data_IF_111013807689
#
_entry.id   IF_111013807689
#
_cell.length_a   1.000
_cell.length_b   1.000
_cell.length_c   1.000
_cell.angle_alpha   90.00
_cell.angle_beta   90.00
_cell.angle_gamma   90.00
#
_symmetry.space_group_name_H-M   'P 1'
#
loop_
_entity.id
_entity.type
_entity.pdbx_description
1 polymer ?
#
# COMPACT_ATOMS: atom_id res chain seq x y z
N UNK A 1 -36.44 20.78 -1.13
CA UNK A 1 -35.18 20.17 -2.02
C UNK A 1 -33.95 19.74 -1.33
N UNK A 2 -33.65 18.30 -0.63
CA UNK A 2 -32.78 17.95 -0.06
C UNK A 2 -31.76 17.35 -0.76
N UNK A 3 -30.78 18.36 -0.76
CA UNK A 3 -30.01 17.89 -1.37
C UNK A 3 -28.66 16.59 -0.84
N UNK A 4 -29.18 15.24 -1.61
CA UNK A 4 -28.51 14.39 -1.34
C UNK A 4 -26.65 14.87 -1.23
N UNK A 5 -25.88 13.78 -0.41
CA UNK A 5 -24.74 13.82 -0.53
C UNK A 5 -24.39 12.77 -1.46
N UNK A 6 -23.22 13.28 -2.45
CA UNK A 6 -22.77 12.78 -3.35
C UNK A 6 -21.89 11.08 -2.94
N UNK A 7 -22.31 10.14 -3.16
CA UNK A 7 -21.91 9.07 -2.14
C UNK A 7 -20.40 8.58 -2.78
N UNK A 8 -19.53 9.35 -3.31
CA UNK A 8 -18.01 8.87 -3.97
C UNK A 8 -17.42 9.99 -2.91
N UNK A 9 -17.13 10.00 -1.88
CA UNK A 9 -16.09 10.40 -1.23
C UNK A 9 -14.93 9.47 -1.72
N UNK A 10 -14.03 10.08 -2.45
CA UNK A 10 -12.76 9.31 -3.06
C UNK A 10 -12.00 9.73 -1.88
N UNK A 11 -11.33 9.17 -0.57
CA UNK A 11 -10.42 9.38 -0.44
C UNK A 11 -9.05 9.63 -1.22
N UNK A 12 -9.24 11.23 -1.39
CA UNK A 12 -7.77 11.42 -2.05
C UNK A 12 -6.49 11.65 -1.02
N UNK A 13 -6.29 10.07 -2.06
CA UNK A 13 -4.48 10.00 -1.19
C UNK A 13 -3.75 10.73 -2.00
N UNK A 14 -2.94 11.88 -1.11
CA UNK A 14 -1.98 12.53 -2.04
C UNK A 14 -1.01 12.12 -2.45
N UNK A 15 -0.95 10.71 -2.93
CA UNK A 15 -0.05 9.63 -3.06
C UNK A 15 0.16 9.05 -4.69
N UNK A 16 1.67 9.46 -4.73
CA UNK A 16 1.75 9.53 -6.61
C UNK A 16 1.19 7.62 -6.38
N UNK A 17 0.64 7.97 -7.29
CA UNK A 17 -0.06 6.40 -8.13
C UNK A 17 1.34 5.55 -9.02
N UNK A 18 1.74 4.19 -7.86
CA UNK A 18 2.50 3.36 -9.02
C UNK A 18 1.68 1.87 -9.37
N UNK A 19 2.14 1.82 -10.63
CA UNK A 19 1.32 0.24 -10.83
C UNK A 19 2.69 -0.69 -11.27
N UNK A 20 2.32 -1.75 -10.83
CA UNK A 20 3.34 -2.92 -10.67
C UNK A 20 3.07 -4.52 -10.94
N UNK A 21 3.41 -4.97 -11.65
CA UNK A 21 3.39 -6.38 -11.80
C UNK A 21 4.19 -7.08 -11.08
N UNK A 22 3.11 -7.89 -10.03
CA UNK A 22 3.76 -9.01 -8.82
C UNK A 22 2.85 -10.88 -9.62
N UNK A 23 3.83 -11.71 -9.12
CA UNK A 23 3.31 -12.87 -9.24
C UNK A 23 2.21 -13.39 -8.27
N UNK A 24 0.90 -13.80 -8.69
CA UNK A 24 -0.08 -14.14 -7.94
C UNK A 24 0.57 -14.78 -6.45
N UNK A 25 1.27 -15.46 -6.72
CA UNK A 25 1.65 -15.87 -5.39
C UNK A 25 2.17 -14.88 -4.37
N UNK A 26 2.92 -14.40 -4.81
CA UNK A 26 3.46 -12.86 -3.96
C UNK A 26 2.54 -12.10 -3.69
N UNK A 27 1.47 -11.67 -4.58
CA UNK A 27 0.00 -10.89 -3.57
C UNK A 27 -0.47 -11.64 -3.31
N UNK A 28 -0.68 -12.87 -3.07
CA UNK A 28 -1.99 -13.28 -2.02
C UNK A 28 -0.62 -13.50 -0.84
N UNK A 29 0.21 -13.95 -0.42
CA UNK A 29 1.39 -13.78 0.60
C UNK A 29 1.23 -12.14 1.04
N UNK A 30 1.61 -11.30 0.35
CA UNK A 30 1.27 -9.97 0.91
C UNK A 30 0.06 -9.74 1.45
N UNK A 31 -1.40 -10.13 1.10
CA UNK A 31 -2.65 -10.19 1.76
C UNK A 31 -2.62 -10.46 3.17
N UNK A 32 -2.18 -11.84 2.88
CA UNK A 32 -2.27 -12.67 4.27
C UNK A 32 -1.47 -11.82 5.20
N UNK A 33 -0.35 -11.04 5.19
CA UNK A 33 0.55 -10.56 5.67
C UNK A 33 0.11 -9.12 6.24
N UNK A 34 -1.00 -8.62 5.48
CA UNK A 34 -1.67 -7.68 5.86
C UNK A 34 -2.77 -7.57 6.50
N UNK A 35 -3.49 -8.67 6.44
CA UNK A 35 -4.72 -8.99 7.39
C UNK A 35 -4.31 -9.54 8.46
N UNK A 36 -3.02 -10.03 8.85
CA UNK A 36 -2.65 -10.20 10.41
C UNK A 36 -2.19 -9.14 10.67
N UNK A 37 -2.27 -8.07 10.28
CA UNK A 37 -1.31 -6.23 10.31
C UNK A 37 -2.32 -5.60 10.76
N UNK A 38 -3.55 -6.06 10.53
CA UNK A 38 -5.16 -5.31 10.84
C UNK A 38 -4.92 -3.33 9.55
N UNK A 39 -3.48 -3.76 8.33
CA UNK A 39 -3.33 -3.02 7.30
C UNK A 39 -3.81 -3.35 5.74
N UNK A 40 -3.87 -2.25 5.03
CA UNK A 40 -4.14 -2.26 3.53
C UNK A 40 -2.98 -2.86 3.37
N UNK A 41 -3.23 -3.76 2.10
CA UNK A 41 -1.74 -4.35 1.22
C UNK A 41 -0.72 -2.83 0.27
N UNK A 42 -1.85 -1.62 0.32
CA UNK A 42 -0.71 -0.91 -0.02
C UNK A 42 0.20 -0.28 1.17
N UNK A 43 -0.39 -0.19 2.28
CA UNK A 43 0.12 0.73 3.14
C UNK A 43 1.71 -0.67 3.52
N UNK A 44 0.96 -1.72 3.62
CA UNK A 44 2.31 -3.05 3.81
C UNK A 44 3.47 -3.21 3.00
N UNK A 45 3.16 -2.23 1.85
CA UNK A 45 3.94 -2.73 0.45
C UNK A 45 5.14 -1.11 0.78
N UNK A 46 4.03 0.24 1.00
CA UNK A 46 5.09 0.63 1.63
C UNK A 46 5.65 0.68 2.56
N UNK A 47 5.56 0.57 3.79
CA UNK A 47 6.95 0.06 5.15
C UNK A 47 7.67 -0.86 4.45
N UNK A 48 7.20 -2.33 3.53
CA UNK A 48 8.42 -2.69 3.24
C UNK A 48 9.05 -2.21 2.83
N UNK A 49 8.75 -1.14 1.33
CA UNK A 49 9.76 -0.75 0.70
C UNK A 49 10.91 0.26 1.25
N UNK A 50 10.16 1.21 2.58
CA UNK A 50 10.98 2.11 3.14
C UNK A 50 11.77 1.30 3.95
N UNK A 51 11.58 0.20 4.08
CA UNK A 51 12.42 -0.66 5.45
C UNK A 51 13.33 -1.22 4.49
N UNK A 52 13.44 -1.70 3.08
CA UNK A 52 14.33 -2.41 2.35
C UNK A 52 15.22 -0.83 1.24
N UNK A 53 14.83 0.09 1.50
CA UNK A 53 15.78 1.29 1.27
C UNK A 53 16.50 1.93 1.70
N UNK A 54 15.64 1.85 3.25
CA UNK A 54 17.11 2.13 4.66
C UNK A 54 17.79 1.69 4.71
N UNK A 55 17.61 0.12 4.79
CA UNK A 55 18.67 -1.28 4.93
C UNK A 55 19.80 -0.94 3.58
N UNK A 56 18.81 -1.30 2.92
CA UNK A 56 20.26 -0.64 1.41
C UNK A 56 21.21 0.45 1.32
N UNK A 57 20.44 1.91 2.05
CA UNK A 57 21.50 2.68 2.22
C UNK A 57 22.63 3.05 3.94
N UNK A 58 22.19 1.70 4.34
CA UNK A 58 22.66 1.58 5.17
C UNK A 58 23.85 0.46 5.47
N UNK A 59 23.66 -0.49 4.36
CA UNK A 59 24.36 -1.10 3.45
C UNK A 59 25.48 -0.95 2.23
N UNK A 60 25.40 0.04 2.29
CA UNK A 60 26.51 0.98 1.60
C UNK A 60 27.70 1.69 2.23
N UNK A 61 28.33 0.71 2.80
CA UNK A 61 29.72 0.65 2.87
C UNK A 61 30.81 -0.13 2.69
#
# INVERSE_FOLDING_TARGET
>A
MESSPNPYVCVATDKSRITVYLPQELKNRLTVVAEKDKRSVSVLIEILILEALEARDQGKE
#
